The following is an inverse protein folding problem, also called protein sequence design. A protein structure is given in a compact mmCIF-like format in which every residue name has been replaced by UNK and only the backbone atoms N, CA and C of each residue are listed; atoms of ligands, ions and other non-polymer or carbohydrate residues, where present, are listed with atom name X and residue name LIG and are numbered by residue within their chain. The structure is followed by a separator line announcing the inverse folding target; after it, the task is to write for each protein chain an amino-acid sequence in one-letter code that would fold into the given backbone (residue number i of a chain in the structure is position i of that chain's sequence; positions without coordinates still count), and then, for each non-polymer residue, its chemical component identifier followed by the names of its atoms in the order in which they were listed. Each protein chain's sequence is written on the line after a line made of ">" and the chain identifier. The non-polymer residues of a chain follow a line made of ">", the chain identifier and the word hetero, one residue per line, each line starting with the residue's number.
data_IF_992169347583
#
_entry.id   IF_992169347583
#
_cell.length_a   1.000
_cell.length_b   1.000
_cell.length_c   1.000
_cell.angle_alpha   90.00
_cell.angle_beta   90.00
_cell.angle_gamma   90.00
#
_symmetry.space_group_name_H-M   'P 1'
#
loop_
_entity.id
_entity.type
_entity.pdbx_description
1 polymer ?
#
# COMPACT_ATOMS: atom_id res chain seq x y z
N UNK A 1 5.82 -12.29 19.98
CA UNK A 1 6.77 -12.82 19.01
C UNK A 1 6.63 -12.31 17.69
N UNK A 2 5.50 -12.68 16.90
CA UNK A 2 5.23 -11.91 15.79
C UNK A 2 5.45 -10.51 15.12
N UNK A 3 5.50 -9.17 16.54
CA UNK A 3 6.13 -8.12 15.66
C UNK A 3 7.18 -7.93 15.39
N UNK A 4 8.07 -8.69 16.20
CA UNK A 4 9.61 -8.80 15.59
C UNK A 4 9.87 -8.88 14.40
N UNK A 5 9.47 -10.12 14.34
CA UNK A 5 9.57 -10.95 13.18
C UNK A 5 8.88 -10.31 12.03
N UNK A 6 7.75 -9.52 11.81
CA UNK A 6 7.67 -8.44 10.73
C UNK A 6 8.56 -7.42 10.66
N UNK A 7 8.67 -6.71 11.91
CA UNK A 7 9.78 -5.70 11.90
C UNK A 7 10.67 -5.71 10.88
N UNK A 8 11.78 -7.06 10.78
CA UNK A 8 12.95 -8.02 10.50
C UNK A 8 12.23 -7.48 9.01
N UNK A 9 11.17 -8.27 8.51
CA UNK A 9 10.88 -8.50 7.30
C UNK A 9 10.73 -7.03 6.66
N UNK A 10 10.35 -6.17 7.32
CA UNK A 10 9.88 -4.87 7.16
C UNK A 10 11.13 -4.88 6.53
N UNK A 11 12.06 -3.99 7.33
CA UNK A 11 13.42 -3.94 6.94
C UNK A 11 14.28 -4.67 5.94
N UNK A 12 14.16 -5.75 5.68
CA UNK A 12 14.76 -6.23 4.84
C UNK A 12 13.62 -6.06 3.37
N UNK A 13 12.83 -6.04 3.28
CA UNK A 13 11.88 -5.47 2.01
C UNK A 13 12.73 -3.85 1.97
N UNK A 14 12.32 -3.06 2.96
CA UNK A 14 13.03 -1.54 2.24
C UNK A 14 14.37 -1.27 2.10
N UNK A 15 15.48 -2.34 2.10
CA UNK A 15 16.92 -2.41 2.11
C UNK A 15 16.60 -2.60 0.61
N UNK A 16 16.40 -4.12 0.03
CA UNK A 16 15.75 -4.55 -0.98
C UNK A 16 15.38 -3.29 -2.29
N UNK A 17 13.66 -2.76 -2.02
CA UNK A 17 13.37 -1.82 -2.28
C UNK A 17 13.88 -0.59 -2.95
N UNK A 18 15.28 0.15 -1.56
CA UNK A 18 16.39 0.93 -2.05
C UNK A 18 16.92 0.34 -3.26
N UNK A 19 17.40 -0.32 -2.77
CA UNK A 19 18.41 -1.39 -4.15
C UNK A 19 17.69 -1.29 -5.51
N UNK A 20 16.52 -1.95 -5.54
CA UNK A 20 15.96 -1.71 -7.02
C UNK A 20 15.40 -0.14 -7.53
N UNK A 21 15.39 0.58 -6.39
CA UNK A 21 15.55 1.62 -7.09
C UNK A 21 16.21 2.16 -8.19
N UNK A 22 17.80 2.20 -6.82
CA UNK A 22 19.23 2.24 -7.55
C UNK A 22 19.34 1.98 -8.70
N UNK A 23 18.95 0.31 -9.17
CA UNK A 23 19.44 -0.34 -10.33
C UNK A 23 18.30 0.15 -11.36
N UNK A 24 17.39 0.66 -10.66
CA UNK A 24 16.18 1.13 -11.96
C UNK A 24 16.94 2.64 -12.46
N UNK A 25 17.08 3.34 -11.36
CA UNK A 25 17.89 4.58 -11.92
C UNK A 25 19.24 4.86 -12.80
N UNK A 26 19.63 3.20 -12.71
CA UNK A 26 21.05 2.91 -12.94
C UNK A 26 20.97 2.29 -14.79
N UNK A 27 20.00 1.79 -14.97
CA UNK A 27 19.15 1.14 -15.87
C UNK A 27 18.91 2.40 -17.30
N UNK A 28 18.28 2.89 -16.66
CA UNK A 28 17.94 4.69 -17.13
C UNK A 28 19.34 5.12 -17.35
N UNK A 29 20.08 5.04 -17.27
CA UNK A 29 21.26 6.21 -17.34
C UNK A 29 21.71 4.84 -18.47
N UNK A 30 22.19 3.58 -18.66
CA UNK A 30 23.04 2.40 -19.44
C UNK A 30 22.36 1.95 -20.69
N UNK A 31 22.98 1.70 -21.30
CA UNK A 31 22.66 1.57 -23.23
C UNK A 31 23.72 0.02 -23.34
N UNK A 32 22.74 -1.17 -24.19
CA UNK A 32 23.33 -2.10 -24.88
C UNK A 32 23.66 -3.14 -23.85
N UNK A 33 24.57 -3.46 -23.67
CA UNK A 33 24.67 -5.36 -23.14
C UNK A 33 24.84 -5.13 -21.63
N UNK A 34 24.72 -3.67 -20.88
CA UNK A 34 24.71 -3.75 -19.74
C UNK A 34 23.68 -3.14 -18.78
N UNK A 35 22.89 -2.85 -20.23
CA UNK A 35 21.58 -2.55 -19.60
C UNK A 35 20.79 -3.55 -19.86
N UNK A 36 20.87 -4.80 -20.69
CA UNK A 36 19.92 -6.02 -20.40
C UNK A 36 20.82 -7.01 -19.01
N UNK A 37 22.18 -6.80 -18.71
CA UNK A 37 22.67 -7.54 -17.04
C UNK A 37 21.75 -6.47 -16.20
N UNK A 38 22.00 -5.14 -16.31
CA UNK A 38 21.52 -4.92 -15.05
C UNK A 38 19.12 -4.99 -14.95
N UNK A 39 18.78 -5.08 -16.41
CA UNK A 39 17.44 -5.89 -16.30
C UNK A 39 17.03 -6.85 -15.41
N UNK A 40 18.08 -8.12 -15.65
CA UNK A 40 18.32 -9.23 -15.55
C UNK A 40 18.73 -9.36 -14.13
N UNK A 41 19.64 -8.73 -13.39
CA UNK A 41 19.36 -8.30 -12.13
C UNK A 41 18.53 -7.42 -11.55
N UNK A 42 18.04 -6.85 -11.96
CA UNK A 42 16.53 -6.38 -11.37
C UNK A 42 15.68 -7.40 -11.38
N UNK A 43 15.41 -7.55 -12.42
CA UNK A 43 14.27 -9.28 -12.38
C UNK A 43 14.40 -10.41 -11.06
N UNK A 44 15.81 -10.65 -10.80
CA UNK A 44 16.06 -11.13 -10.15
C UNK A 44 15.96 -10.60 -8.14
N UNK A 45 16.12 -9.33 -8.42
CA UNK A 45 15.95 -8.91 -6.95
C UNK A 45 14.48 -8.31 -6.74
N UNK A 46 13.78 -7.91 -8.28
CA UNK A 46 12.48 -8.01 -7.94
C UNK A 46 11.72 -9.33 -7.42
N UNK A 47 12.03 -10.32 -7.38
CA UNK A 47 11.62 -12.31 -7.69
C UNK A 47 11.40 -11.84 -5.84
N UNK A 48 13.33 -11.67 -5.75
CA UNK A 48 13.30 -12.24 -4.29
C UNK A 48 12.54 -10.64 -3.09
N UNK A 49 11.74 -9.62 -4.06
CA UNK A 49 11.12 -8.50 -3.45
C UNK A 49 9.58 -8.78 -2.81
N UNK A 50 9.01 -9.68 -3.96
CA UNK A 50 7.86 -10.54 -4.07
C UNK A 50 7.88 -11.56 -3.17
N UNK A 51 8.56 -12.27 -2.92
CA UNK A 51 9.01 -13.47 -1.86
C UNK A 51 8.62 -13.03 -0.97
N UNK A 52 9.78 -11.58 -0.92
CA UNK A 52 9.66 -10.68 1.13
C UNK A 52 8.18 -10.46 1.25
N UNK A 53 7.55 -9.79 0.69
CA UNK A 53 6.13 -9.68 0.36
C UNK A 53 5.13 -10.44 0.35
N UNK A 54 5.00 -11.45 0.31
CA UNK A 54 4.39 -12.91 0.53
C UNK A 54 4.96 -13.27 2.04
N UNK A 55 5.88 -13.63 2.65
CA UNK A 55 6.31 -14.03 3.47
C UNK A 55 5.71 -12.54 5.17
N UNK A 56 5.91 -11.72 4.36
CA UNK A 56 5.35 -10.17 5.43
C UNK A 56 3.39 -10.42 5.39
N UNK A 57 2.97 -11.01 4.05
CA UNK A 57 1.62 -10.95 4.44
C UNK A 57 1.06 -12.18 5.02
N UNK A 58 2.01 -13.67 5.20
CA UNK A 58 1.83 -14.15 6.05
C UNK A 58 2.16 -14.30 7.40
N UNK A 59 3.07 -13.34 7.44
CA UNK A 59 3.18 -13.02 8.62
C UNK A 59 2.41 -11.77 9.86
N UNK A 60 1.45 -11.54 8.79
CA UNK A 60 0.42 -10.67 8.91
C UNK A 60 -1.11 -11.25 9.27
N UNK A 61 -0.87 -12.93 8.80
CA UNK A 61 -2.06 -13.40 9.17
C UNK A 61 -2.13 -13.65 10.82
N UNK A 62 -0.90 -13.92 11.45
CA UNK A 62 -0.71 -14.69 12.65
C UNK A 62 -0.55 -13.19 13.50
N UNK A 63 -0.83 -11.90 13.26
CA UNK A 63 -0.94 -10.41 13.74
C UNK A 63 -2.13 -10.10 14.66
N UNK A 64 -2.16 -9.85 15.45
CA UNK A 64 -3.43 -9.23 16.23
C UNK A 64 -3.90 -8.41 15.18
N UNK A 65 -5.52 -8.00 14.92
CA UNK A 65 -6.57 -7.57 14.21
C UNK A 65 -6.33 -6.26 14.09
N UNK A 66 -6.17 -5.34 15.02
CA UNK A 66 -5.25 -4.24 15.15
C UNK A 66 -4.59 -3.82 14.52
N UNK A 67 -3.54 -4.35 14.32
CA UNK A 67 -2.29 -3.71 13.81
C UNK A 67 -2.47 -4.91 12.28
N UNK A 68 -3.22 -5.65 12.13
CA UNK A 68 -3.12 -6.27 11.00
C UNK A 68 -4.22 -5.22 9.85
N UNK A 69 -5.03 -4.46 9.95
CA UNK A 69 -5.69 -3.46 9.26
C UNK A 69 -4.93 -2.64 8.51
N UNK A 70 -3.97 -1.83 10.03
CA UNK A 70 -2.75 -0.58 9.43
C UNK A 70 -1.77 -1.14 8.48
N UNK A 71 -1.65 -2.60 8.62
CA UNK A 71 -0.35 -2.75 8.07
C UNK A 71 -0.17 -3.62 6.77
N UNK A 72 -1.93 -4.03 6.83
CA UNK A 72 -2.46 -4.59 4.94
C UNK A 72 -2.60 -3.67 4.29
N UNK A 73 -2.89 -2.36 4.70
CA UNK A 73 -2.71 -0.93 3.66
C UNK A 73 -1.21 -0.62 3.41
N UNK A 74 -0.13 -0.81 4.09
CA UNK A 74 1.12 -0.65 3.53
C UNK A 74 1.79 -1.68 3.39
N UNK A 75 1.26 -3.27 3.20
CA UNK A 75 1.54 -4.16 2.43
C UNK A 75 1.47 -4.01 0.72
N UNK A 76 0.01 -4.09 0.72
CA UNK A 76 -0.80 -3.15 -0.45
C UNK A 76 -0.02 -1.96 -1.15
N UNK A 77 0.24 -0.63 -0.30
CA UNK A 77 0.71 0.11 -0.91
C UNK A 77 2.28 -0.35 -1.62
N UNK A 78 3.07 -1.16 -0.81
CA UNK A 78 4.25 -1.41 -1.34
C UNK A 78 3.97 -2.49 -2.44
N UNK A 79 3.10 -3.45 -2.81
CA UNK A 79 2.82 -4.69 -4.02
C UNK A 79 2.64 -2.84 -5.18
N UNK A 80 1.63 -2.40 -5.04
CA UNK A 80 1.19 -1.38 -5.78
C UNK A 80 2.53 -0.28 -6.04
N UNK A 81 3.29 -0.26 -5.89
CA UNK A 81 4.35 0.95 -5.67
C UNK A 81 5.70 -0.30 -6.53
N UNK A 82 5.69 -1.25 -5.88
CA UNK A 82 6.62 -2.77 -6.79
C UNK A 82 6.40 -2.72 -8.05
N UNK A 83 4.99 -2.76 -8.71
CA UNK A 83 4.55 -2.86 -9.89
C UNK A 83 4.88 -2.13 -10.35
N UNK A 84 4.58 -0.50 -9.96
CA UNK A 84 4.64 0.70 -10.53
C UNK A 84 6.49 0.85 -11.58
N UNK A 85 7.43 0.29 -10.49
CA UNK A 85 8.95 0.36 -10.88
C UNK A 85 9.19 -0.75 -11.95
N UNK A 86 8.32 -1.96 -11.68
CA UNK A 86 8.99 -3.04 -12.84
C UNK A 86 8.02 -2.26 -13.87
N UNK A 87 7.19 -1.82 -14.64
CA UNK A 87 5.95 -1.15 -15.46
C UNK A 87 7.09 0.09 -15.92
N UNK A 88 7.54 0.59 -15.19
CA UNK A 88 8.55 1.83 -15.38
C UNK A 88 10.35 1.25 -15.94
N UNK A 89 10.85 0.13 -15.22
CA UNK A 89 11.91 -0.85 -16.02
C UNK A 89 11.54 -1.71 -17.61
N UNK A 90 10.29 -2.11 -17.85
CA UNK A 90 9.82 -2.46 -18.68
C UNK A 90 9.47 -1.57 -19.67
N UNK A 91 8.83 -0.81 -19.78
CA UNK A 91 8.45 0.56 -20.57
C UNK A 91 9.33 1.15 -21.01
N UNK A 92 10.68 1.04 -20.70
CA UNK A 92 12.52 1.29 -21.19
C UNK A 92 12.66 -0.03 -22.14
N UNK A 93 11.85 -0.54 -22.16
CA UNK A 93 12.23 -1.67 -23.25
C UNK A 93 11.26 -1.84 -24.17
N UNK A 94 11.22 -1.26 -25.80
CA UNK A 94 10.20 -1.48 -26.77
C UNK A 94 10.90 -2.23 -27.43
N UNK A 95 12.10 -3.30 -26.81
CA UNK A 95 12.45 -4.00 -27.95
C UNK A 95 12.89 -5.76 -28.29
N UNK A 96 11.69 -6.24 -27.14
CA UNK A 96 11.91 -7.80 -27.04
C UNK A 96 9.92 -8.04 -27.50
N UNK A 97 9.10 -7.07 -28.04
CA UNK A 97 7.85 -7.92 -28.67
C UNK A 97 7.85 -8.07 -30.16
N UNK A 98 8.98 -7.96 -30.78
CA UNK A 98 8.99 -7.81 -31.96
C UNK A 98 10.38 -8.31 -33.25
N UNK A 99 10.97 -9.20 -32.70
CA UNK A 99 11.86 -9.58 -33.50
C UNK A 99 11.71 -11.11 -33.70
N UNK A 100 10.73 -11.21 -35.29
CA UNK A 100 10.57 -11.76 -35.91
C UNK A 100 12.23 -12.43 -36.48
N UNK A 101 13.04 -13.85 -36.47
CA UNK A 101 12.71 -14.97 -37.02
C UNK A 101 12.69 -13.91 -38.78
N UNK A 102 13.89 -13.04 -39.06
CA UNK A 102 13.71 -13.22 -40.65
C UNK A 102 15.73 -12.76 -40.62
N UNK A 103 15.84 -13.31 -41.71
CA UNK A 103 16.88 -13.07 -42.51
C UNK A 103 18.59 -13.60 -42.09
N UNK A 104 18.74 -15.07 -41.97
CA UNK A 104 20.00 -15.35 -42.57
C UNK A 104 19.83 -15.96 -43.39
N UNK A 105 20.29 -15.27 -44.59
CA UNK A 105 20.90 -15.67 -46.36
C UNK A 105 22.48 -15.91 -46.49
N UNK A 106 22.89 -17.13 -46.76
CA UNK A 106 24.01 -17.94 -47.18
C UNK A 106 23.90 -18.61 -47.50
N UNK A 107 24.31 -18.88 -48.98
CA UNK A 107 24.95 -19.66 -49.82
C UNK A 107 25.00 -21.53 -49.34
N UNK A 108 23.83 -22.53 -50.41
CA UNK A 108 25.03 -23.10 -51.11
C UNK A 108 24.04 -23.77 -51.91
N UNK A 109 24.58 -23.59 -53.53
CA UNK A 109 23.77 -23.79 -54.80
C UNK A 109 24.16 -25.76 -54.73
N UNK A 110 22.81 -26.60 -54.07
CA UNK A 110 23.17 -27.66 -54.90
C UNK A 110 21.84 -28.55 -53.75
N UNK A 111 20.41 -27.89 -54.83
CA UNK A 111 19.53 -28.88 -54.58
C UNK A 111 18.42 -28.71 -55.68
N UNK A 112 18.49 -28.92 -57.22
CA UNK A 112 17.63 -28.42 -58.46
C UNK A 112 17.45 -30.12 -58.59
N UNK A 113 17.59 -31.51 -57.58
CA UNK A 113 16.91 -32.88 -58.00
C UNK A 113 16.05 -32.74 -56.69
N UNK A 114 15.89 -32.14 -55.77
CA UNK A 114 15.16 -32.82 -54.29
C UNK A 114 13.43 -32.38 -54.53
N UNK A 115 13.12 -31.16 -55.15
CA UNK A 115 12.48 -30.65 -55.39
C UNK A 115 10.90 -31.05 -54.73
N UNK A 116 10.33 -31.75 -55.53
CA UNK A 116 9.09 -32.68 -55.46
C UNK A 116 9.02 -33.80 -54.38
N UNK A 117 9.87 -33.53 -53.23
CA UNK A 117 9.45 -34.22 -52.31
C UNK A 117 10.43 -33.18 -51.07
N UNK A 118 10.85 -32.38 -51.01
CA UNK A 118 10.86 -31.22 -50.24
C UNK A 118 9.88 -30.33 -49.88
N UNK A 119 9.14 -29.72 -51.49
CA UNK A 119 7.90 -29.32 -50.85
C UNK A 119 7.05 -29.77 -50.58
N UNK A 120 6.52 -31.05 -50.97
CA UNK A 120 5.21 -32.41 -49.53
C UNK A 120 6.13 -31.89 -48.26
N UNK A 121 7.01 -32.20 -48.12
CA UNK A 121 7.89 -32.09 -46.30
C UNK A 121 7.57 -30.34 -46.20
N UNK A 122 7.76 -30.02 -46.92
CA UNK A 122 7.94 -28.64 -46.46
C UNK A 122 6.34 -27.69 -45.88
N UNK A 123 5.17 -28.25 -46.68
CA UNK A 123 3.72 -28.03 -46.89
C UNK A 123 3.29 -28.85 -45.40
N UNK A 124 3.42 -29.87 -45.02
CA UNK A 124 3.16 -30.62 -43.87
C UNK A 124 4.39 -29.99 -42.69
N UNK A 125 5.14 -29.79 -42.77
CA UNK A 125 5.84 -28.80 -41.49
C UNK A 125 5.60 -27.38 -41.39
N UNK A 126 4.89 -26.89 -42.66
CA UNK A 126 3.93 -25.77 -42.60
C UNK A 126 2.46 -25.76 -41.60
N UNK A 127 1.78 -27.08 -41.92
CA UNK A 127 0.53 -27.36 -41.11
C UNK A 127 0.58 -27.77 -39.94
N UNK A 128 1.64 -28.64 -39.70
CA UNK A 128 2.15 -29.18 -38.28
C UNK A 128 2.39 -27.28 -37.08
N UNK A 129 3.22 -26.69 -37.78
CA UNK A 129 3.07 -25.63 -37.25
C UNK A 129 2.79 -24.43 -37.58
N UNK A 130 1.29 -24.71 -37.86
CA UNK A 130 0.29 -23.99 -37.81
C UNK A 130 -0.62 -24.10 -36.61
N UNK A 131 -0.53 -25.91 -36.19
CA UNK A 131 -1.37 -26.27 -35.25
C UNK A 131 -1.00 -25.64 -34.58
N UNK A 132 0.77 -25.86 -34.21
CA UNK A 132 1.22 -25.94 -33.01
C UNK A 132 0.90 -24.16 -32.22
N UNK A 133 0.85 -23.63 -33.54
CA UNK A 133 0.59 -21.98 -33.42
C UNK A 133 -0.66 -21.35 -32.82
N UNK A 134 -1.73 -22.58 -32.88
CA UNK A 134 -3.00 -22.72 -32.89
C UNK A 134 -3.18 -22.77 -31.11
N UNK A 135 -2.71 -24.68 -31.32
CA UNK A 135 -2.74 -24.53 -30.03
C UNK A 135 -2.18 -23.57 -29.05
N UNK A 136 -1.14 -23.12 -29.37
CA UNK A 136 -0.32 -22.08 -28.16
C UNK A 136 -1.40 -21.01 -27.77
N UNK A 137 -1.84 -20.56 -29.52
CA UNK A 137 -2.59 -19.27 -29.02
C UNK A 137 -3.92 -19.69 -28.79
N UNK A 138 -4.63 -21.40 -28.37
CA UNK A 138 -5.54 -21.65 -27.34
C UNK A 138 -5.19 -21.91 -25.98
N UNK A 139 -4.10 -22.14 -25.72
CA UNK A 139 -3.60 -22.09 -24.35
C UNK A 139 -3.61 -20.78 -23.99
N UNK A 140 -3.10 -19.52 -24.87
CA UNK A 140 -3.24 -18.35 -24.35
C UNK A 140 -4.01 -17.90 -23.92
N UNK A 141 -5.45 -17.95 -24.67
CA UNK A 141 -6.66 -17.35 -24.52
C UNK A 141 -7.08 -18.25 -23.16
N UNK A 142 -7.27 -19.56 -22.86
CA UNK A 142 -7.80 -20.44 -21.84
C UNK A 142 -6.80 -19.47 -20.25
N UNK A 143 -5.58 -19.38 -20.72
CA UNK A 143 -4.73 -18.52 -19.23
C UNK A 143 -5.34 -17.21 -19.19
N UNK A 144 -5.28 -16.29 -20.17
CA UNK A 144 -5.85 -14.73 -20.47
C UNK A 144 -7.67 -15.01 -19.57
N UNK A 145 -8.17 -16.09 -20.06
CA UNK A 145 -9.46 -15.84 -19.95
C UNK A 145 -9.87 -16.50 -18.17
N UNK A 146 -8.66 -17.14 -17.41
CA UNK A 146 -8.65 -17.87 -15.86
C UNK A 146 -8.15 -16.46 -14.96
N UNK A 147 -7.27 -16.00 -15.81
CA UNK A 147 -6.98 -14.39 -15.07
C UNK A 147 -7.34 -13.28 -15.53
N UNK A 148 -8.77 -13.28 -16.11
CA UNK A 148 -9.59 -11.95 -16.06
C UNK A 148 -10.93 -12.79 -15.26
N UNK A 149 -11.36 -14.05 -14.98
CA UNK A 149 -12.00 -14.18 -13.72
C UNK A 149 -11.29 -14.04 -12.74
N UNK A 150 -10.52 -14.60 -12.27
CA UNK A 150 -9.46 -14.34 -11.08
C UNK A 150 -9.53 -12.45 -10.74
N UNK A 151 -9.40 -11.90 -11.57
CA UNK A 151 -9.71 -10.22 -11.80
C UNK A 151 -10.76 -9.49 -11.11
N UNK A 152 -11.93 -10.22 -11.79
CA UNK A 152 -13.25 -9.69 -11.82
C UNK A 152 -13.71 -10.26 -10.22
N UNK A 153 -13.25 -11.45 -9.70
CA UNK A 153 -13.28 -11.60 -8.35
C UNK A 153 -12.57 -11.08 -7.38
N UNK A 154 -11.41 -10.60 -7.52
CA UNK A 154 -10.96 -9.78 -6.48
C UNK A 154 -10.80 -8.62 -6.91
N UNK A 155 -11.39 -7.68 -7.95
CA UNK A 155 -12.15 -6.57 -8.16
C UNK A 155 -13.59 -6.41 -7.52
N UNK A 156 -14.19 -7.61 -7.02
CA UNK A 156 -15.71 -7.89 -6.64
C UNK A 156 -15.63 -7.74 -5.03
N UNK A 157 -14.77 -8.38 -4.67
CA UNK A 157 -13.69 -8.61 -3.27
C UNK A 157 -13.25 -6.89 -2.99
N UNK A 158 -13.05 -6.21 -3.89
CA UNK A 158 -12.43 -4.82 -3.27
C UNK A 158 -13.49 -4.03 -3.44
N UNK A 159 -14.62 -4.07 -4.28
CA UNK A 159 -15.53 -3.58 -4.29
C UNK A 159 -16.84 -3.52 -2.90
N UNK A 160 -16.74 -4.83 -2.30
CA UNK A 160 -17.00 -5.35 -1.45
C UNK A 160 -16.54 -4.03 -0.05
N UNK A 161 -15.16 -4.47 0.14
CA UNK A 161 -14.74 -4.11 1.13
C UNK A 161 -14.57 -2.61 1.22
N UNK A 162 -14.70 -1.88 0.01
CA UNK A 162 -14.71 -0.22 0.03
C UNK A 162 -15.88 0.03 0.52
N UNK A 163 -16.67 -0.57 0.22
CA UNK A 163 -18.01 -0.73 0.52
C UNK A 163 -18.65 -0.72 2.02
N UNK A 164 -17.76 -1.98 2.44
CA UNK A 164 -17.36 -1.54 4.37
C UNK A 164 -16.16 -0.26 4.88
N UNK A 165 -15.63 0.17 4.23
CA UNK A 165 -15.02 0.77 4.73
C UNK A 165 -15.30 2.47 4.73
N UNK A 166 -16.19 2.38 3.32
CA UNK A 166 -17.19 3.86 3.75
C UNK A 166 -18.56 3.88 4.59
N UNK A 167 -19.21 2.70 4.55
CA UNK A 167 -19.54 2.60 6.27
C UNK A 167 -19.03 3.04 7.77
N UNK A 168 -17.79 2.28 7.69
CA UNK A 168 -16.98 2.31 8.87
C UNK A 168 -16.63 4.14 9.03
N UNK A 169 -16.66 4.89 7.81
CA UNK A 169 -16.06 5.94 7.91
C UNK A 169 -17.52 6.94 7.79
N UNK A 170 -18.55 6.45 7.36
CA UNK A 170 -19.67 7.43 7.66
C UNK A 170 -19.87 7.12 9.35
N UNK A 171 -19.96 5.88 9.91
CA UNK A 171 -20.07 6.14 11.50
C UNK A 171 -19.36 6.37 12.08
N UNK A 172 -17.68 6.77 11.97
CA UNK A 172 -16.84 7.42 12.38
C UNK A 172 -17.20 9.26 12.28
N UNK A 173 -17.81 9.71 11.30
CA UNK A 173 -18.23 10.63 10.88
C UNK A 173 -18.94 11.18 12.05
N UNK A 174 -20.29 10.16 11.74
CA UNK A 174 -21.62 10.58 12.79
C UNK A 174 -21.16 10.47 14.39
N UNK A 175 -19.92 9.45 14.60
CA UNK A 175 -19.62 9.58 16.16
C UNK A 175 -18.84 11.12 16.32
N UNK A 176 -18.28 11.29 15.19
CA UNK A 176 -17.45 12.94 15.47
C UNK A 176 -18.62 13.88 15.47
N UNK A 177 -19.32 13.89 14.58
CA UNK A 177 -20.77 15.01 15.05
C UNK A 177 -21.01 14.94 16.28
N UNK A 178 -21.31 13.56 16.82
CA UNK A 178 -21.99 13.65 18.24
C UNK A 178 -21.06 13.89 19.01
N UNK A 179 -19.89 13.83 19.06
CA UNK A 179 -18.64 14.40 19.78
C UNK A 179 -18.51 15.47 19.77
N UNK A 180 -18.98 16.31 19.04
CA UNK A 180 -19.10 18.07 18.75
C UNK A 180 -19.95 18.62 19.71
N UNK A 181 -21.32 18.11 19.52
CA UNK A 181 -22.15 18.20 20.13
C UNK A 181 -22.43 17.98 21.90
N UNK A 182 -21.56 16.84 22.39
CA UNK A 182 -21.19 17.04 23.62
C UNK A 182 -20.02 17.69 23.84
N UNK A 183 -19.07 17.55 23.33
CA UNK A 183 -18.50 18.88 23.87
C UNK A 183 -18.76 20.57 23.87
N UNK A 184 -19.73 20.74 23.13
CA UNK A 184 -20.67 21.74 23.39
C UNK A 184 -21.50 21.97 24.68
N UNK A 185 -21.78 21.14 24.90
CA UNK A 185 -23.07 20.70 26.35
C UNK A 185 -21.95 20.62 27.40
N UNK A 186 -20.77 19.43 27.32
CA UNK A 186 -19.61 19.90 28.44
C UNK A 186 -19.28 21.45 28.55
N UNK A 187 -19.03 21.96 27.61
CA UNK A 187 -18.24 23.41 27.73
C UNK A 187 -19.43 24.26 28.14
N UNK A 188 -20.75 24.34 28.59
CA UNK A 188 -21.71 24.56 28.99
C UNK A 188 -21.86 24.48 30.21
N UNK A 189 -22.10 22.84 30.75
CA UNK A 189 -21.88 23.11 31.71
C UNK A 189 -20.29 23.46 32.98
N UNK A 190 -19.34 22.79 32.13
CA UNK A 190 -18.43 23.48 32.75
C UNK A 190 -18.55 25.02 33.04
N UNK A 191 -18.88 25.60 32.17
CA UNK A 191 -18.95 27.26 32.45
C UNK A 191 -20.12 27.36 33.32
N UNK A 192 -21.15 26.85 33.75
CA UNK A 192 -22.38 27.10 34.28
C UNK A 192 -21.70 26.31 35.94
N UNK A 193 -20.65 25.31 36.31
CA UNK A 193 -19.84 24.74 37.71
C UNK A 193 -18.67 25.89 37.74
N UNK A 194 -17.98 26.62 37.23
CA UNK A 194 -17.14 27.43 37.28
C UNK A 194 -17.88 29.15 37.77
N UNK A 195 -18.69 29.51 37.31
CA UNK A 195 -19.77 30.47 37.73
C UNK A 195 -20.07 30.34 39.09
N UNK A 196 -20.52 28.79 39.65
CA UNK A 196 -20.79 28.88 41.03
C UNK A 196 -19.94 28.52 42.04
N UNK A 197 -18.66 28.28 41.38
CA UNK A 197 -17.51 28.17 42.28
C UNK A 197 -16.84 29.85 42.71
N UNK A 198 -16.77 30.40 41.40
CA UNK A 198 -16.63 31.90 41.66
C UNK A 198 -17.19 33.10 42.60
N UNK A 199 -18.42 32.59 42.41
CA UNK A 199 -19.83 33.07 43.09
C UNK A 199 -19.49 32.40 44.75
N UNK A 200 -19.41 31.53 44.97
CA UNK A 200 -19.04 31.08 46.51
C UNK A 200 -17.80 31.45 46.78
N UNK A 201 -16.72 31.47 46.32
CA UNK A 201 -15.63 31.67 46.35
C UNK A 201 -15.56 33.70 46.67
N UNK A 202 -16.70 34.23 46.15
CA UNK A 202 -16.35 35.60 46.20
C UNK A 202 -17.35 36.06 47.68
N UNK A 203 -18.64 35.08 47.65
CA UNK A 203 -19.26 34.99 48.96
C UNK A 203 -18.07 34.52 50.10
N UNK A 204 -17.45 33.92 50.42
CA UNK A 204 -16.56 33.07 51.35
C UNK A 204 -15.49 34.42 51.67
N UNK A 205 -15.34 35.17 50.25
CA UNK A 205 -14.29 36.11 50.78
C UNK A 205 -14.81 37.67 51.48
N UNK A 206 -16.25 37.66 51.57
CA UNK A 206 -16.90 38.82 51.93
C UNK A 206 -17.31 38.43 53.22
N UNK A 207 -17.72 37.30 53.43
CA UNK A 207 -17.86 37.08 54.85
C UNK A 207 -16.47 36.99 55.81
N UNK A 208 -15.17 36.83 55.45
CA UNK A 208 -13.61 37.09 56.00
C UNK A 208 -13.53 38.19 56.24
N UNK A 209 -13.90 39.02 55.79
CA UNK A 209 -13.86 40.55 55.41
C UNK A 209 -14.37 40.85 56.61
N UNK A 210 -16.07 40.47 56.85
CA UNK A 210 -16.80 40.89 57.41
C UNK A 210 -16.51 40.64 58.92
N UNK A 211 -16.25 39.39 59.42
CA UNK A 211 -15.31 38.64 60.70
C UNK A 211 -14.67 39.45 61.07
N UNK A 212 -13.23 39.67 60.33
CA UNK A 212 -12.10 40.55 60.66
C UNK A 212 -12.51 41.71 60.96
N UNK A 213 -13.34 42.71 60.34
CA UNK A 213 -13.69 44.56 60.55
C UNK A 213 -14.49 44.04 61.92
N UNK A 214 -15.34 43.09 61.92
CA UNK A 214 -16.22 43.13 64.16
C UNK A 214 -14.83 43.07 64.50
N UNK A 215 -14.06 41.97 64.87
CA UNK A 215 -13.04 41.86 65.32
C UNK A 215 -12.06 43.36 65.81
N UNK A 216 -12.06 43.49 65.01
CA UNK A 216 -11.05 44.69 64.78
C UNK A 216 -12.12 46.17 65.06
N UNK A 217 -13.28 46.12 64.98
CA UNK A 217 -14.10 47.08 65.55
C UNK A 217 -13.98 46.84 67.32
N UNK A 218 -14.54 45.59 67.91
CA UNK A 218 -14.78 45.58 69.46
C UNK A 218 -12.65 45.55 69.78
N UNK A 219 -12.01 45.07 69.44
CA UNK A 219 -10.67 45.37 69.83
C UNK A 219 -10.03 46.57 70.01
N UNK A 220 -10.87 47.65 68.85
CA UNK A 220 -10.41 48.94 69.00
C UNK A 220 -11.58 49.52 70.41
N UNK A 221 -13.16 49.51 70.21
CA UNK A 221 -13.37 49.87 71.43
C UNK A 221 -13.16 49.45 72.37
N UNK A 222 -12.52 48.07 72.73
CA UNK A 222 -12.10 47.74 74.14
C UNK A 222 -10.89 48.48 74.71
N UNK A 223 -9.58 48.89 73.57
CA UNK A 223 -8.54 49.56 74.13
C UNK A 223 -8.81 50.97 74.49
N UNK A 224 -9.47 51.21 73.15
CA UNK A 224 -9.49 53.07 73.22
C UNK A 224 -10.39 53.72 74.60
N UNK A 225 -11.26 52.84 74.84
CA UNK A 225 -12.77 53.03 75.80
C UNK A 225 -12.27 52.81 77.46
N UNK A 226 -11.70 51.92 77.45
CA UNK A 226 -10.35 51.39 78.80
C UNK A 226 -9.45 52.89 79.00
#
# INVERSE_FOLDING_TARGET
>A
MSSEEFEKLHEMYRSLYDELKMISDRVTRSQGEEKKKLVRVFDERHGEAQELLQELEQELLSAPPSFRTSMSSKVRLYHRDLGKLQRHMHTSDPGLSLSSRTGDGGYSIYATQNERSTEQQAQRALLIQGSDSLNNATQSIARSHRIAVETEHIGTDIIEELGQQREQLDRTRDRLVHTGENLSRSRKIIRSMSRKVMTNKLLLGIIIVMEVAILGAVVYLKFFRH
#
